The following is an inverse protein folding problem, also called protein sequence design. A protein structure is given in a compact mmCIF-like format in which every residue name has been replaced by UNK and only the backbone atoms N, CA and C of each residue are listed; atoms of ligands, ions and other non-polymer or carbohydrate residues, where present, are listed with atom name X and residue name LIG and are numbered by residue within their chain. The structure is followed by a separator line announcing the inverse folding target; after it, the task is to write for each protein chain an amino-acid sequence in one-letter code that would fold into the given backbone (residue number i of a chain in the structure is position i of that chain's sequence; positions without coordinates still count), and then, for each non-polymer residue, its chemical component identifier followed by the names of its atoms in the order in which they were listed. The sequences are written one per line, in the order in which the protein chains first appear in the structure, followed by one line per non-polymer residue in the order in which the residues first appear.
data_IF_463630229599
#
_entry.id   IF_463630229599
#
_cell.length_a   1.000
_cell.length_b   1.000
_cell.length_c   1.000
_cell.angle_alpha   90.00
_cell.angle_beta   90.00
_cell.angle_gamma   90.00
#
_symmetry.space_group_name_H-M   'P 1'
#
loop_
_entity.id
_entity.type
_entity.pdbx_description
1 polymer ?
#
# COMPACT_ATOMS: atom_id res chain seq x y z
N UNK A 1 -28.32 14.97 -13.50
CA UNK A 1 -27.97 14.52 -12.04
C UNK A 1 -29.70 14.23 -11.42
N UNK A 2 -30.61 13.59 -11.66
CA UNK A 2 -31.89 13.19 -10.39
C UNK A 2 -31.77 12.74 -9.30
N UNK A 3 -31.96 13.85 -8.94
CA UNK A 3 -32.23 13.74 -7.12
C UNK A 3 -33.29 12.96 -6.80
N UNK A 4 -33.01 12.13 -5.98
CA UNK A 4 -34.15 11.29 -4.86
C UNK A 4 -35.46 12.71 -4.55
N UNK A 5 -36.48 12.22 -5.12
CA UNK A 5 -37.44 13.81 -4.76
C UNK A 5 -37.58 13.29 -3.47
N UNK A 6 -37.97 14.37 -2.80
CA UNK A 6 -38.38 14.76 -1.27
C UNK A 6 -39.55 13.44 -0.45
N UNK A 7 -40.63 12.73 -1.98
CA UNK A 7 -41.69 11.85 -1.35
C UNK A 7 -40.75 10.86 -1.44
N UNK A 8 -39.71 10.59 -1.91
CA UNK A 8 -39.20 9.29 -2.79
C UNK A 8 -38.01 9.05 -1.10
N UNK A 9 -37.61 10.32 -0.73
CA UNK A 9 -36.82 10.06 0.63
C UNK A 9 -37.75 9.70 1.89
N UNK A 10 -38.83 10.19 1.67
CA UNK A 10 -39.88 10.08 2.97
C UNK A 10 -40.35 8.91 2.93
N UNK A 11 -40.54 8.33 1.44
CA UNK A 11 -41.06 6.59 1.30
C UNK A 11 -40.06 5.86 1.91
N UNK A 12 -38.62 6.13 1.37
CA UNK A 12 -37.25 5.37 1.65
C UNK A 12 -36.79 5.44 3.27
N UNK A 13 -37.63 6.41 4.14
CA UNK A 13 -37.17 6.46 5.70
C UNK A 13 -38.49 5.44 6.33
N UNK A 14 -39.56 5.81 5.50
CA UNK A 14 -40.59 4.82 6.16
C UNK A 14 -40.86 3.17 6.28
N UNK A 15 -39.63 3.08 5.15
CA UNK A 15 -39.87 1.63 4.92
C UNK A 15 -38.47 0.96 5.78
N UNK A 16 -37.54 2.25 5.81
CA UNK A 16 -36.17 1.85 6.80
C UNK A 16 -36.53 1.93 8.52
N UNK A 17 -37.28 2.95 8.64
CA UNK A 17 -38.01 2.61 10.13
C UNK A 17 -39.43 1.23 10.65
N UNK A 18 -39.80 0.73 9.56
CA UNK A 18 -40.22 -0.57 9.59
C UNK A 18 -39.05 -1.79 9.85
N UNK A 19 -38.24 -1.63 8.51
CA UNK A 19 -37.22 -3.07 8.77
C UNK A 19 -36.86 -2.87 10.24
N UNK A 20 -36.17 -1.49 10.47
CA UNK A 20 -35.82 -1.56 12.23
C UNK A 20 -36.77 -2.32 12.85
N UNK A 21 -38.17 -1.54 12.85
CA UNK A 21 -39.09 -2.33 13.63
C UNK A 21 -39.46 -3.64 13.81
N UNK A 22 -39.29 -4.38 12.63
CA UNK A 22 -39.33 -5.70 12.01
C UNK A 22 -37.90 -6.47 12.83
N UNK A 23 -36.94 -6.30 12.52
CA UNK A 23 -35.44 -6.34 12.76
C UNK A 23 -35.65 -6.50 14.36
N UNK A 24 -36.06 -5.46 15.15
CA UNK A 24 -35.75 -5.54 16.29
C UNK A 24 -36.92 -6.18 17.16
N UNK A 25 -38.36 -6.43 16.79
CA UNK A 25 -39.18 -7.53 16.94
C UNK A 25 -38.73 -8.99 16.98
N UNK A 26 -37.71 -9.41 16.03
CA UNK A 26 -37.13 -10.36 15.58
C UNK A 26 -36.35 -10.49 16.43
N UNK A 27 -35.60 -9.67 17.16
CA UNK A 27 -34.37 -9.43 17.73
C UNK A 27 -34.76 -9.87 19.27
N UNK A 28 -36.07 -9.18 19.51
CA UNK A 28 -36.60 -9.27 21.00
C UNK A 28 -37.53 -10.29 21.34
N UNK A 29 -37.90 -11.27 19.98
CA UNK A 29 -38.17 -12.51 19.91
C UNK A 29 -37.11 -13.55 20.33
N UNK A 30 -35.74 -13.05 19.18
CA UNK A 30 -35.07 -14.31 19.83
C UNK A 30 -34.08 -14.17 21.32
N UNK A 31 -34.59 -12.86 21.89
CA UNK A 31 -34.05 -12.68 23.44
C UNK A 31 -34.80 -13.23 24.57
N UNK A 32 -36.19 -13.13 24.02
CA UNK A 32 -37.19 -13.35 24.89
C UNK A 32 -37.64 -15.49 24.70
N UNK A 33 -36.91 -15.95 23.62
CA UNK A 33 -37.91 -16.95 23.49
C UNK A 33 -36.04 -17.56 23.83
N UNK A 34 -35.62 -17.61 25.34
CA UNK A 34 -34.06 -17.78 25.94
C UNK A 34 -33.35 -18.95 25.20
N UNK A 35 -32.62 -18.36 24.02
CA UNK A 35 -31.81 -18.84 23.03
C UNK A 35 -30.84 -20.01 23.77
N UNK A 36 -31.17 -21.19 24.73
CA UNK A 36 -30.41 -22.05 24.84
C UNK A 36 -29.31 -22.30 23.49
N UNK A 37 -28.12 -21.84 23.90
CA UNK A 37 -27.03 -22.23 22.48
C UNK A 37 -27.24 -23.88 22.94
N UNK A 38 -27.79 -24.43 21.63
CA UNK A 38 -27.51 -25.69 21.19
C UNK A 38 -26.38 -26.10 21.14
N UNK A 39 -25.62 -26.26 22.27
CA UNK A 39 -24.47 -26.81 21.73
C UNK A 39 -23.81 -27.49 20.80
N UNK A 40 -24.29 -28.22 19.93
CA UNK A 40 -24.30 -28.97 18.51
C UNK A 40 -24.61 -28.08 17.93
N UNK A 41 -25.34 -26.67 17.67
CA UNK A 41 -25.22 -25.97 16.59
C UNK A 41 -24.31 -24.81 16.73
N UNK A 42 -23.71 -24.90 18.24
CA UNK A 42 -22.25 -23.55 18.34
C UNK A 42 -21.10 -24.78 17.83
N UNK A 43 -21.41 -25.92 18.03
CA UNK A 43 -19.95 -27.04 17.63
C UNK A 43 -19.91 -26.79 16.16
N UNK A 44 -21.15 -26.83 15.62
CA UNK A 44 -21.31 -27.17 14.04
C UNK A 44 -20.78 -25.96 13.21
N UNK A 45 -21.44 -24.58 13.91
CA UNK A 45 -20.59 -23.52 13.15
C UNK A 45 -19.26 -23.54 13.84
N UNK A 46 -18.86 -23.77 14.46
CA UNK A 46 -17.40 -23.20 14.89
C UNK A 46 -16.43 -24.66 13.85
N UNK A 47 -16.91 -25.92 13.74
CA UNK A 47 -16.48 -26.87 12.79
C UNK A 47 -16.11 -26.02 11.20
N UNK A 48 -17.44 -25.35 11.03
CA UNK A 48 -17.75 -24.80 9.20
C UNK A 48 -16.76 -23.76 9.46
N UNK A 49 -16.76 -23.13 10.08
CA UNK A 49 -15.73 -21.58 10.09
C UNK A 49 -14.52 -22.16 10.17
N UNK A 50 -13.64 -23.40 10.95
CA UNK A 50 -12.91 -24.03 10.69
C UNK A 50 -12.34 -24.61 9.19
N UNK A 51 -13.47 -25.03 9.07
CA UNK A 51 -13.21 -25.67 7.58
C UNK A 51 -13.21 -24.60 6.73
N UNK A 52 -13.84 -23.47 6.67
CA UNK A 52 -13.94 -21.95 5.74
C UNK A 52 -12.40 -21.31 5.87
N UNK A 53 -11.75 -21.34 7.13
CA UNK A 53 -10.36 -20.93 7.14
C UNK A 53 -9.46 -21.72 6.59
N UNK A 54 -9.65 -23.32 6.88
CA UNK A 54 -8.55 -24.19 6.29
C UNK A 54 -8.47 -23.83 4.58
N UNK A 55 -10.02 -23.60 3.84
CA UNK A 55 -10.35 -23.77 2.63
C UNK A 55 -10.09 -22.18 1.97
N UNK A 56 -9.91 -21.32 2.56
CA UNK A 56 -9.62 -19.66 1.96
C UNK A 56 -7.64 -19.97 2.38
N UNK A 57 -7.16 -20.42 3.11
CA UNK A 57 -5.93 -20.23 3.16
C UNK A 57 -5.07 -20.97 2.46
N UNK A 58 -5.76 -22.94 2.14
CA UNK A 58 -4.94 -23.14 1.00
C UNK A 58 -5.16 -22.70 -0.51
N UNK A 59 -6.52 -22.25 -0.88
CA UNK A 59 -6.83 -21.07 -1.70
C UNK A 59 -5.94 -20.17 -2.38
N UNK A 60 -5.50 -19.26 -0.76
CA UNK A 60 -4.79 -18.39 -1.13
C UNK A 60 -3.35 -18.60 -1.39
N UNK A 61 -2.57 -19.93 -0.72
CA UNK A 61 -1.43 -20.65 -1.08
C UNK A 61 -1.10 -21.01 -2.23
N UNK A 62 -2.53 -21.38 -2.88
CA UNK A 62 -2.56 -22.08 -4.27
C UNK A 62 -2.43 -20.64 -5.21
N UNK A 63 -3.53 -19.63 -5.24
CA UNK A 63 -3.31 -18.52 -5.93
C UNK A 63 -1.83 -18.07 -6.36
N UNK A 64 -1.02 -17.93 -5.16
CA UNK A 64 0.13 -17.26 -4.86
C UNK A 64 1.04 -18.01 -5.44
N UNK A 65 1.50 -19.11 -5.30
CA UNK A 65 2.14 -20.20 -6.25
C UNK A 65 1.91 -20.21 -7.53
N UNK A 66 1.12 -20.29 -7.59
CA UNK A 66 0.51 -20.00 -9.60
C UNK A 66 1.04 -18.99 -10.04
N UNK A 67 1.67 -17.27 -9.32
CA UNK A 67 2.22 -16.68 -9.40
C UNK A 67 3.85 -16.73 -9.36
N UNK A 68 4.51 -17.98 -9.21
CA UNK A 68 5.63 -17.92 -8.33
C UNK A 68 5.77 -17.20 -7.31
N UNK A 69 5.03 -17.00 -6.41
CA UNK A 69 5.39 -16.12 -4.74
C UNK A 69 5.65 -17.49 -3.76
N UNK A 70 6.44 -17.28 -3.07
CA UNK A 70 6.25 -18.30 -1.65
C UNK A 70 5.53 -17.40 -0.69
N UNK A 71 4.59 -18.13 0.10
CA UNK A 71 4.00 -17.39 0.79
C UNK A 71 3.99 -18.18 2.31
N UNK A 72 3.95 -17.36 3.13
CA UNK A 72 3.74 -18.04 4.75
C UNK A 72 2.21 -17.11 5.46
N UNK A 73 1.87 -17.30 6.31
CA UNK A 73 0.63 -17.05 6.71
C UNK A 73 0.40 -16.67 7.89
N UNK A 74 1.03 -15.81 8.92
CA UNK A 74 1.09 -15.35 10.19
C UNK A 74 -0.17 -14.82 10.72
N UNK A 75 -0.71 -15.62 11.60
CA UNK A 75 -1.53 -15.43 12.16
C UNK A 75 -1.50 -15.10 13.75
N UNK A 76 -1.95 -13.43 13.89
CA UNK A 76 -1.08 -12.80 15.30
C UNK A 76 -2.28 -13.02 15.83
N UNK A 77 -2.06 -13.88 17.71
CA UNK A 77 -2.24 -14.61 18.41
C UNK A 77 -3.08 -13.53 19.55
N UNK A 78 -4.26 -12.59 18.51
CA UNK A 78 -5.05 -11.86 19.47
C UNK A 78 -6.53 -11.64 18.11
N UNK A 79 -6.27 -12.04 17.56
CA UNK A 79 -7.48 -12.79 16.11
C UNK A 79 -8.02 -11.56 15.11
N UNK A 80 -6.82 -10.44 15.56
CA UNK A 80 -7.43 -8.89 14.64
C UNK A 80 -6.16 -8.69 13.66
N UNK A 81 -5.52 -9.54 13.23
CA UNK A 81 -4.18 -9.07 12.16
C UNK A 81 -3.82 -10.11 11.71
N UNK A 82 -4.37 -10.68 10.43
CA UNK A 82 -3.55 -11.64 9.33
C UNK A 82 -2.66 -11.44 9.33
N UNK A 83 -1.14 -11.82 9.01
CA UNK A 83 -0.16 -10.94 7.98
C UNK A 83 0.37 -12.14 7.21
N UNK A 84 0.34 -11.88 5.72
CA UNK A 84 1.24 -12.69 4.77
C UNK A 84 2.26 -12.04 4.25
N UNK A 85 2.78 -13.29 4.52
CA UNK A 85 4.41 -13.23 4.49
C UNK A 85 4.57 -13.17 3.18
N UNK A 86 4.91 -12.67 2.03
CA UNK A 86 5.18 -13.30 0.70
C UNK A 86 6.65 -12.89 0.58
N UNK A 87 7.61 -14.20 0.29
CA UNK A 87 8.66 -14.30 -0.31
C UNK A 87 9.37 -14.13 -1.72
N UNK A 88 9.48 -13.15 -2.63
CA UNK A 88 9.89 -12.98 -3.93
C UNK A 88 11.24 -13.61 -4.38
N UNK A 89 11.37 -14.69 -4.74
CA UNK A 89 12.71 -15.68 -5.17
C UNK A 89 13.59 -15.39 -6.22
N UNK A 90 12.73 -14.04 -7.47
CA UNK A 90 13.59 -13.38 -8.41
C UNK A 90 13.95 -12.01 -8.12
N UNK A 91 15.42 -11.90 -8.07
CA UNK A 91 16.33 -10.43 -8.38
C UNK A 91 15.36 -9.81 -9.02
N UNK A 92 15.24 -8.55 -8.74
CA UNK A 92 14.12 -7.68 -9.26
C UNK A 92 12.93 -7.03 -9.36
N UNK A 93 12.73 -7.15 -8.43
CA UNK A 93 11.37 -6.62 -7.17
C UNK A 93 10.43 -5.79 -8.50
N UNK A 94 9.74 -5.42 -8.88
CA UNK A 94 8.95 -4.31 -9.59
C UNK A 94 7.58 -4.50 -8.56
N UNK A 95 7.77 -3.45 -7.16
CA UNK A 95 6.81 -3.78 -5.97
C UNK A 95 5.41 -3.85 -6.39
N UNK A 96 4.77 -2.85 -7.61
CA UNK A 96 3.71 -2.71 -8.19
C UNK A 96 3.11 -3.87 -8.37
N UNK A 97 4.10 -4.34 -9.40
CA UNK A 97 3.29 -5.57 -10.29
C UNK A 97 3.17 -6.77 -8.91
N UNK A 98 3.90 -7.09 -8.10
CA UNK A 98 3.83 -8.13 -6.98
C UNK A 98 2.28 -7.78 -5.94
N UNK A 99 2.42 -6.50 -5.71
CA UNK A 99 1.16 -5.92 -4.90
C UNK A 99 -0.32 -6.20 -5.87
N UNK A 100 0.07 -6.15 -6.88
CA UNK A 100 -1.00 -6.44 -8.30
C UNK A 100 -1.65 -7.84 -7.89
N UNK A 101 -0.09 -8.96 -8.17
CA UNK A 101 -0.56 -10.16 -7.94
C UNK A 101 -0.74 -10.62 -6.32
N UNK A 102 -0.25 -10.14 -5.83
CA UNK A 102 -0.97 -10.56 -4.18
C UNK A 102 -2.37 -10.17 -4.34
N UNK A 103 -2.85 -9.00 -4.37
CA UNK A 103 -4.38 -8.24 -4.58
C UNK A 103 -5.32 -9.65 -5.14
N UNK A 104 -4.83 -9.59 -6.79
CA UNK A 104 -5.69 -10.33 -7.38
C UNK A 104 -5.75 -12.09 -7.17
N UNK A 105 -4.84 -12.40 -6.19
CA UNK A 105 -4.80 -13.89 -5.39
C UNK A 105 -6.01 -13.58 -4.33
N UNK A 106 -5.58 -12.33 -3.37
CA UNK A 106 -7.03 -12.42 -2.22
C UNK A 106 -8.26 -12.05 -2.62
N UNK A 107 -8.43 -11.25 -4.28
CA UNK A 107 -9.59 -10.88 -4.62
C UNK A 107 -10.39 -13.09 -5.10
N UNK A 108 -9.46 -13.63 -5.90
CA UNK A 108 -9.70 -14.93 -6.27
C UNK A 108 -10.29 -15.43 -5.14
N UNK A 109 -8.86 -15.70 -4.34
CA UNK A 109 -8.89 -16.66 -2.68
C UNK A 109 -10.56 -16.17 -2.28
N UNK A 110 -11.05 -15.28 -1.95
CA UNK A 110 -11.98 -14.13 -1.01
C UNK A 110 -12.80 -14.06 -1.65
N UNK A 111 -13.10 -14.52 -3.03
CA UNK A 111 -14.73 -14.46 -3.98
C UNK A 111 -15.60 -14.52 -3.30
N UNK A 112 -16.79 -14.42 -3.20
CA UNK A 112 -18.22 -14.89 -2.28
C UNK A 112 -19.04 -15.21 -3.56
N UNK A 113 -19.56 -16.75 -3.84
CA UNK A 113 -20.36 -17.26 -4.46
C UNK A 113 -21.71 -16.46 -4.42
N UNK A 114 -21.96 -16.17 -3.12
CA UNK A 114 -23.65 -16.10 -3.02
C UNK A 114 -23.69 -15.20 -1.42
N UNK A 115 -24.75 -14.34 -1.51
CA UNK A 115 -24.99 -12.31 -0.67
C UNK A 115 -24.82 -13.33 0.77
N UNK A 116 -25.13 -15.00 0.98
CA UNK A 116 -25.62 -15.36 2.52
C UNK A 116 -24.46 -16.22 2.77
N UNK A 117 -23.27 -16.44 1.90
CA UNK A 117 -22.06 -17.24 2.78
C UNK A 117 -21.59 -16.93 3.69
N UNK A 118 -21.69 -18.26 4.42
CA UNK A 118 -20.85 -18.09 6.00
C UNK A 118 -18.84 -17.63 5.60
N UNK A 119 -19.00 -17.78 4.57
CA UNK A 119 -17.44 -17.39 3.60
C UNK A 119 -17.50 -15.79 4.26
N UNK A 120 -18.55 -14.85 4.35
CA UNK A 120 -18.95 -13.63 4.08
C UNK A 120 -18.42 -13.45 5.74
N UNK A 121 -19.61 -13.77 5.99
CA UNK A 121 -19.63 -13.32 7.81
C UNK A 121 -18.29 -14.29 8.56
N UNK A 122 -17.19 -15.37 8.37
CA UNK A 122 -15.76 -15.26 8.35
C UNK A 122 -15.22 -14.15 7.90
N UNK A 123 -14.46 -13.92 6.91
CA UNK A 123 -14.50 -12.86 6.39
C UNK A 123 -14.47 -11.54 7.61
N UNK A 124 -15.67 -11.08 7.00
CA UNK A 124 -15.84 -9.82 8.12
C UNK A 124 -15.77 -10.06 9.67
N UNK A 125 -15.64 -11.10 10.24
CA UNK A 125 -15.85 -11.11 11.77
C UNK A 125 -14.14 -11.31 12.19
N UNK A 126 -13.66 -11.93 11.09
CA UNK A 126 -11.87 -12.01 11.43
C UNK A 126 -11.16 -11.15 10.62
N UNK A 127 -11.30 -10.12 10.04
CA UNK A 127 -10.86 -9.66 8.72
C UNK A 127 -11.06 -8.56 8.48
N UNK A 128 -11.08 -7.03 9.23
CA UNK A 128 -11.07 -5.31 8.42
C UNK A 128 -10.46 -4.76 7.93
N UNK A 129 -8.65 -5.85 7.44
CA UNK A 129 -7.71 -5.47 6.60
C UNK A 129 -6.68 -6.85 6.28
N UNK A 130 -6.20 -6.99 5.73
CA UNK A 130 -5.12 -7.84 4.85
C UNK A 130 -3.88 -7.05 4.82
N UNK A 131 -2.57 -7.56 5.97
CA UNK A 131 -1.79 -7.05 5.89
C UNK A 131 -0.89 -7.61 5.13
N UNK A 132 0.14 -7.59 4.22
CA UNK A 132 1.11 -7.97 3.34
C UNK A 132 2.21 -7.02 3.98
N UNK A 133 3.56 -8.33 3.97
CA UNK A 133 4.79 -8.35 4.64
C UNK A 133 5.64 -8.90 3.09
N UNK A 134 6.12 -7.79 2.33
CA UNK A 134 7.04 -8.69 1.29
C UNK A 134 8.69 -9.09 1.37
N UNK A 135 9.07 -9.62 1.04
CA UNK A 135 10.30 -10.19 0.91
C UNK A 135 11.20 -10.47 -0.16
N UNK A 136 12.30 -10.36 0.03
CA UNK A 136 12.99 -10.57 -1.27
C UNK A 136 14.24 -11.65 -0.66
N UNK A 137 14.55 -12.40 -1.39
CA UNK A 137 15.31 -13.63 -0.50
C UNK A 137 15.50 -14.01 0.71
N UNK A 138 14.33 -13.95 1.13
CA UNK A 138 13.59 -14.59 2.51
C UNK A 138 14.10 -13.33 3.61
N UNK A 139 14.57 -11.77 3.03
CA UNK A 139 15.08 -10.84 3.89
C UNK A 139 14.00 -9.65 3.94
N UNK A 140 13.79 -8.65 5.01
CA UNK A 140 12.66 -7.55 4.17
C UNK A 140 13.42 -7.24 3.47
N UNK A 141 12.74 -7.12 2.50
CA UNK A 141 13.13 -5.51 1.50
C UNK A 141 12.99 -4.22 1.97
N UNK A 142 12.17 -3.97 2.39
CA UNK A 142 11.61 -2.54 2.91
C UNK A 142 10.74 -2.49 4.18
N UNK A 143 11.11 -2.14 5.22
CA UNK A 143 10.60 -2.32 6.69
C UNK A 143 9.22 -1.79 6.57
N UNK A 144 8.41 -2.19 5.73
CA UNK A 144 6.88 -1.65 5.22
C UNK A 144 5.93 -2.88 5.78
N UNK A 145 5.14 -2.35 5.66
CA UNK A 145 3.76 -3.46 5.66
C UNK A 145 2.57 -2.81 5.02
N UNK A 146 2.07 -3.65 4.17
CA UNK A 146 1.12 -3.29 2.61
C UNK A 146 -0.54 -3.79 3.55
N UNK A 147 -1.03 -2.64 3.61
CA UNK A 147 -2.90 -2.68 3.83
C UNK A 147 -3.60 -3.08 3.28
N UNK A 148 -4.52 -4.38 3.02
CA UNK A 148 -5.26 -4.33 1.84
C UNK A 148 -6.92 -4.61 2.60
N UNK A 149 -7.46 -3.43 2.58
CA UNK A 149 -9.00 -3.15 3.25
C UNK A 149 -10.00 -4.44 2.75
N UNK A 150 -10.75 -5.64 3.56
CA UNK A 150 -11.51 -6.56 3.12
C UNK A 150 -12.07 -6.02 2.33
N UNK A 151 -13.26 -4.83 2.08
CA UNK A 151 -14.11 -4.29 1.04
C UNK A 151 -13.56 -4.69 0.18
N UNK A 152 -12.22 -4.05 -0.42
CA UNK A 152 -11.58 -3.58 -1.72
C UNK A 152 -11.24 -5.16 -2.24
N UNK A 153 -11.17 -6.03 -1.37
CA UNK A 153 -10.44 -7.24 -1.66
C UNK A 153 -12.12 -7.92 -2.01
N UNK A 154 -13.40 -7.99 -1.40
CA UNK A 154 -14.67 -8.23 -1.92
C UNK A 154 -15.52 -7.92 -2.90
N UNK A 155 -14.91 -6.38 -3.26
CA UNK A 155 -15.83 -5.53 -4.48
C UNK A 155 -15.53 -6.77 -5.92
N UNK A 156 -14.86 -7.23 -6.08
CA UNK A 156 -14.70 -8.17 -7.09
C UNK A 156 -15.58 -7.78 -8.11
N UNK A 157 -15.22 -6.97 -9.03
CA UNK A 157 -15.34 -6.36 -10.07
C UNK A 157 -13.98 -7.12 -11.27
N UNK A 158 -13.73 -7.75 -12.03
CA UNK A 158 -13.14 -8.12 -12.61
C UNK A 158 -12.03 -7.04 -13.87
N UNK A 159 -13.22 -5.77 -13.90
CA UNK A 159 -13.28 -4.89 -14.61
C UNK A 159 -12.19 -3.61 -14.05
N UNK A 160 -12.03 -3.51 -13.17
CA UNK A 160 -11.47 -2.54 -12.04
C UNK A 160 -9.71 -3.28 -11.98
N UNK A 161 -8.85 -2.36 -13.28
CA UNK A 161 -7.82 -2.39 -12.77
C UNK A 161 -6.90 -1.43 -11.54
N UNK A 162 -6.23 -2.80 -10.81
CA UNK A 162 -6.16 -1.75 -9.01
C UNK A 162 -5.71 -0.59 -9.85
N UNK A 163 -5.52 0.20 -9.25
CA UNK A 163 -4.90 1.50 -8.93
C UNK A 163 -4.04 1.48 -7.83
N UNK A 164 -2.93 1.86 -7.80
CA UNK A 164 -1.88 1.55 -6.44
C UNK A 164 -2.78 2.57 -5.74
N UNK A 165 -3.52 3.11 -6.06
CA UNK A 165 -4.19 4.23 -4.85
C UNK A 165 -5.69 2.98 -4.02
N UNK A 166 -5.82 1.92 -4.79
CA UNK A 166 -6.43 1.63 -3.96
C UNK A 166 -5.80 0.77 -2.87
N UNK A 167 -4.31 0.45 -2.82
CA UNK A 167 -3.42 -0.03 -1.88
C UNK A 167 -3.31 1.20 -0.60
N UNK A 168 -3.70 0.62 1.03
CA UNK A 168 -3.25 1.66 1.89
C UNK A 168 -1.94 1.96 1.66
N UNK A 169 -1.52 3.37 2.55
CA UNK A 169 -0.43 3.98 2.70
C UNK A 169 0.66 2.88 3.74
N UNK A 170 1.70 2.67 2.72
CA UNK A 170 2.77 1.84 3.72
C UNK A 170 2.98 2.09 5.09
N UNK A 171 2.91 1.08 5.78
CA UNK A 171 3.46 1.24 7.33
C UNK A 171 4.36 0.85 7.78
N UNK A 172 5.47 1.60 8.31
CA UNK A 172 6.65 0.97 8.97
C UNK A 172 6.66 -0.16 9.87
N UNK A 173 6.85 -1.32 9.95
CA UNK A 173 7.51 -2.44 10.54
C UNK A 173 7.85 -2.01 11.45
N UNK A 174 7.17 -1.97 12.80
CA UNK A 174 8.31 -1.76 14.04
C UNK A 174 9.40 -3.18 14.60
N UNK A 175 10.34 -2.72 14.71
CA UNK A 175 11.15 -4.06 15.19
C UNK A 175 11.03 -4.71 16.13
N UNK A 176 9.55 -4.44 17.02
CA UNK A 176 9.23 -5.27 17.83
C UNK A 176 8.50 -6.63 16.91
N UNK A 177 7.67 -6.50 15.94
CA UNK A 177 6.59 -7.13 15.28
C UNK A 177 8.03 -7.89 14.65
N UNK A 178 8.79 -6.90 13.57
CA UNK A 178 9.80 -8.15 12.92
C UNK A 178 10.63 -9.10 13.56
N UNK A 179 11.26 -8.68 15.51
CA UNK A 179 11.47 -10.15 15.66
C UNK A 179 10.38 -11.06 15.97
N UNK A 180 9.34 -10.64 16.55
CA UNK A 180 8.19 -11.46 16.53
C UNK A 180 7.77 -12.78 15.51
N UNK A 181 7.97 -12.21 14.56
CA UNK A 181 7.63 -13.02 12.82
C UNK A 181 8.93 -13.65 12.51
N UNK A 182 10.36 -13.29 13.14
CA UNK A 182 11.42 -13.99 13.23
C UNK A 182 11.90 -13.56 12.04
N UNK A 183 11.79 -12.10 11.39
CA UNK A 183 12.15 -12.00 10.01
C UNK A 183 13.36 -11.20 9.75
N UNK A 184 14.39 -10.70 8.76
CA UNK A 184 15.83 -10.40 8.74
C UNK A 184 15.69 -9.00 7.94
N UNK A 185 16.39 -8.44 8.00
CA UNK A 185 16.80 -6.93 7.43
C UNK A 185 17.54 -6.95 6.50
N UNK A 186 17.55 -6.72 5.03
CA UNK A 186 18.57 -6.24 4.77
C UNK A 186 19.61 -5.18 5.21
N UNK A 187 19.13 -4.49 5.56
CA UNK A 187 20.23 -3.25 6.86
C UNK A 187 20.47 -3.77 8.28
N UNK A 188 20.58 -4.63 8.67
CA UNK A 188 21.50 -5.55 9.30
C UNK A 188 22.05 -5.89 8.94
N UNK A 189 22.50 -6.31 7.61
CA UNK A 189 23.81 -7.24 7.21
C UNK A 189 24.29 -5.90 6.26
N UNK A 190 23.74 -4.76 6.01
CA UNK A 190 24.42 -3.60 5.13
C UNK A 190 23.84 -2.34 5.76
N UNK A 191 24.19 -2.14 7.24
CA UNK A 191 23.78 -0.80 7.42
C UNK A 191 23.88 0.28 6.67
N UNK A 192 24.58 0.81 5.67
CA UNK A 192 24.51 1.50 4.85
C UNK A 192 23.03 1.89 3.92
N UNK A 193 22.59 0.72 4.02
CA UNK A 193 21.41 0.26 3.34
C UNK A 193 20.35 1.39 4.23
N UNK A 194 20.32 1.66 5.27
CA UNK A 194 19.20 2.37 6.41
C UNK A 194 18.34 3.59 6.31
N UNK A 195 19.46 4.33 5.17
CA UNK A 195 19.12 5.48 5.06
C UNK A 195 18.76 5.58 3.35
N UNK A 196 18.43 4.76 2.38
CA UNK A 196 18.06 4.39 1.12
C UNK A 196 16.88 3.44 1.69
N UNK A 197 16.78 2.94 2.49
CA UNK A 197 15.04 2.53 2.98
C UNK A 197 14.34 3.42 3.66
N UNK A 198 14.98 4.41 4.68
CA UNK A 198 14.15 5.48 4.86
C UNK A 198 13.53 6.28 3.97
N UNK A 199 14.42 6.90 2.75
CA UNK A 199 13.56 7.83 1.55
C UNK A 199 12.78 6.95 0.96
N UNK A 200 12.87 5.38 0.43
CA UNK A 200 12.04 4.64 -0.01
C UNK A 200 11.09 4.59 0.70
N UNK A 201 10.85 4.47 1.73
CA UNK A 201 9.60 4.93 2.73
C UNK A 201 8.87 6.44 2.38
N UNK A 202 9.69 7.35 2.43
CA UNK A 202 8.88 8.41 3.14
C UNK A 202 8.70 8.69 1.28
N UNK A 203 9.33 8.52 0.22
CA UNK A 203 8.54 8.86 -1.15
C UNK A 203 7.18 7.97 -1.51
N UNK A 204 7.26 6.50 -0.80
CA UNK A 204 6.00 5.86 -1.02
C UNK A 204 4.86 6.27 -0.35
N UNK A 205 5.18 7.18 0.96
CA UNK A 205 4.12 7.99 1.13
C UNK A 205 3.59 9.29 0.22
N UNK A 206 4.65 9.56 -0.03
CA UNK A 206 4.34 10.72 -0.96
C UNK A 206 3.22 10.42 -2.46
N UNK A 207 3.69 9.06 -3.31
CA UNK A 207 2.70 8.50 -3.95
C UNK A 207 1.67 8.87 -4.18
N UNK A 208 0.56 8.73 -2.46
CA UNK A 208 -0.43 8.54 -2.05
C UNK A 208 -0.49 10.06 -2.43
N UNK A 209 0.12 11.05 -1.56
CA UNK A 209 -0.18 12.45 -1.13
C UNK A 209 -0.41 13.19 -2.57
N UNK A 210 0.38 12.58 -4.00
CA UNK A 210 0.45 12.93 -5.02
C UNK A 210 -1.25 12.78 -5.69
N UNK A 211 -1.60 11.76 -5.53
CA UNK A 211 -2.72 11.53 -6.03
C UNK A 211 -3.78 12.64 -5.64
N UNK A 212 -3.96 12.40 -4.08
CA UNK A 212 -4.70 13.38 -3.22
C UNK A 212 -4.77 15.04 -3.79
N UNK A 213 -3.33 15.49 -3.87
CA UNK A 213 -3.49 16.79 -4.85
C UNK A 213 -3.87 16.71 -5.91
N UNK A 214 -3.39 15.66 -6.70
CA UNK A 214 -4.41 15.91 -8.03
C UNK A 214 -5.87 15.93 -8.32
N UNK A 215 -6.60 14.94 -7.20
CA UNK A 215 -8.04 14.50 -7.04
C UNK A 215 -8.76 15.82 -6.59
N UNK A 216 -7.59 16.34 -5.27
CA UNK A 216 -8.38 18.08 -4.63
C UNK A 216 -8.11 19.30 -5.76
N UNK A 217 -7.53 19.10 -6.32
CA UNK A 217 -6.85 20.18 -7.34
C UNK A 217 -8.23 20.08 -8.31
N UNK A 218 -8.97 19.19 -8.52
CA UNK A 218 -9.62 19.34 -9.72
C UNK A 218 -11.25 19.16 -8.85
N UNK A 219 -11.38 18.97 -7.74
CA UNK A 219 -11.92 19.21 -6.77
C UNK A 219 -12.65 21.06 -6.74
N UNK A 220 -11.11 21.94 -6.08
CA UNK A 220 -11.07 23.30 -6.21
C UNK A 220 -11.62 23.36 -7.33
N UNK A 221 -11.58 23.12 -8.84
CA UNK A 221 -12.18 23.66 -9.54
C UNK A 221 -13.97 23.85 -10.10
N UNK A 222 -13.86 22.07 -9.16
CA UNK A 222 -15.33 22.19 -9.08
C UNK A 222 -16.16 22.81 -7.99
N UNK A 223 -15.32 23.00 -7.29
CA UNK A 223 -16.08 24.56 -6.38
C UNK A 223 -16.01 25.34 -6.38
N UNK A 224 -15.26 26.53 -7.03
CA UNK A 224 -14.89 27.36 -7.64
C UNK A 224 -15.92 27.86 -8.23
N UNK A 225 -16.12 26.71 -9.58
CA UNK A 225 -17.28 27.29 -10.09
C UNK A 225 -18.86 27.13 -9.33
N UNK A 226 -18.78 26.59 -8.31
CA UNK A 226 -20.19 26.32 -7.19
C UNK A 226 -20.17 27.85 -6.04
N UNK A 227 -19.26 28.77 -6.25
CA UNK A 227 -19.22 29.83 -5.10
C UNK A 227 -19.08 29.19 -3.57
N UNK A 228 -18.40 28.12 -3.53
CA UNK A 228 -18.43 27.63 -2.42
C UNK A 228 -17.16 28.09 -1.50
N UNK A 229 -16.96 29.02 -0.93
CA UNK A 229 -15.71 29.28 -0.05
C UNK A 229 -15.02 28.85 1.46
N UNK A 230 -16.18 27.90 1.44
CA UNK A 230 -15.20 27.36 2.61
C UNK A 230 -14.85 25.73 2.21
N UNK A 231 -15.30 25.52 1.10
CA UNK A 231 -15.10 23.92 0.88
C UNK A 231 -13.69 24.30 0.05
N UNK A 232 -13.46 25.95 -0.88
CA UNK A 232 -12.35 25.87 -1.12
C UNK A 232 -11.20 26.38 -0.30
N UNK A 233 -11.45 26.92 0.71
CA UNK A 233 -9.96 27.05 1.92
C UNK A 233 -9.57 26.26 2.91
N UNK A 234 -10.45 24.74 2.92
CA UNK A 234 -10.25 23.47 3.55
C UNK A 234 -9.42 22.57 2.65
N UNK A 235 -10.09 22.93 1.05
CA UNK A 235 -9.30 22.25 0.02
C UNK A 235 -7.39 23.00 -0.35
N UNK A 236 -7.37 24.08 -0.11
CA UNK A 236 -6.38 24.60 -0.48
C UNK A 236 -5.13 24.63 0.92
N UNK A 237 -5.84 24.37 1.76
CA UNK A 237 -5.10 24.41 3.02
C UNK A 237 -4.71 22.69 3.15
N UNK A 238 -5.38 22.08 2.79
CA UNK A 238 -4.96 20.43 2.42
C UNK A 238 -3.93 20.31 1.63
N UNK A 239 -4.17 21.06 0.36
CA UNK A 239 -3.16 20.94 -0.91
C UNK A 239 -1.58 21.54 -0.40
N UNK A 240 -1.89 22.78 0.24
CA UNK A 240 -0.51 23.43 0.49
C UNK A 240 0.40 22.47 1.15
N UNK A 241 -0.52 21.71 2.55
CA UNK A 241 -0.01 21.13 3.57
C UNK A 241 0.82 19.68 2.93
N UNK A 242 -0.60 19.07 1.92
CA UNK A 242 0.16 17.94 1.26
C UNK A 242 1.32 18.33 0.18
N UNK A 243 1.19 19.22 -0.06
CA UNK A 243 2.80 20.04 -1.26
C UNK A 243 3.43 20.11 -0.24
N UNK A 244 3.72 20.39 0.58
CA UNK A 244 4.61 20.91 1.06
C UNK A 244 5.33 19.65 2.10
N UNK A 245 4.73 18.54 2.21
CA UNK A 245 5.64 17.40 2.97
C UNK A 245 5.92 16.77 1.52
N UNK A 246 5.11 17.05 0.13
CA UNK A 246 6.03 16.19 -1.11
C UNK A 246 7.41 16.51 -1.31
N UNK A 247 7.23 18.26 -1.38
CA UNK A 247 8.26 18.85 -1.35
C UNK A 247 9.74 18.38 -0.37
N UNK A 248 9.51 18.44 1.04
CA UNK A 248 10.56 17.93 2.04
C UNK A 248 11.18 16.62 1.57
N UNK A 249 10.32 15.60 1.32
CA UNK A 249 10.20 14.16 0.91
C UNK A 249 11.18 14.38 -0.31
N UNK A 250 11.19 14.96 -1.71
CA UNK A 250 12.18 15.17 -2.49
C UNK A 250 13.21 15.79 -2.84
N UNK A 251 13.06 16.72 -1.48
CA UNK A 251 14.23 17.25 -1.37
C UNK A 251 15.09 16.22 -0.55
N UNK A 252 14.95 15.78 0.59
CA UNK A 252 15.69 14.51 0.79
C UNK A 252 16.49 13.64 -0.09
N UNK A 253 15.68 13.30 -1.17
CA UNK A 253 15.55 12.15 -2.08
C UNK A 253 17.21 13.07 -3.39
N UNK A 254 16.84 14.16 -3.51
CA UNK A 254 17.64 15.10 -4.17
C UNK A 254 19.17 14.91 -3.56
N UNK A 255 19.22 15.41 -2.42
CA UNK A 255 20.00 15.57 -0.99
C UNK A 255 21.18 14.10 -0.61
N UNK A 256 19.88 12.93 -0.92
CA UNK A 256 20.84 11.41 -0.87
C UNK A 256 21.34 11.52 -2.12
N UNK A 257 20.91 11.71 -3.44
CA UNK A 257 21.38 11.12 -4.96
C UNK A 257 22.52 12.15 -4.89
N UNK A 258 22.70 13.29 -4.68
CA UNK A 258 23.74 13.97 -4.44
C UNK A 258 24.71 13.51 -3.27
N UNK A 259 24.36 13.24 -2.34
CA UNK A 259 25.83 12.49 -1.44
C UNK A 259 26.00 11.50 -2.22
N UNK A 260 25.42 10.39 -2.82
CA UNK A 260 26.02 9.17 -3.74
C UNK A 260 26.56 9.87 -4.76
N UNK A 261 26.90 10.89 -5.04
CA UNK A 261 27.59 11.07 -6.31
C UNK A 261 28.93 11.64 -6.13
N UNK A 262 29.00 12.23 -4.41
CA UNK A 262 30.01 12.83 -3.66
C UNK A 262 30.66 11.56 -2.91
N UNK A 263 30.76 10.37 -2.53
CA UNK A 263 30.36 9.80 -1.69
C UNK A 263 30.84 8.11 -2.63
N UNK A 264 30.70 8.11 -3.67
CA UNK A 264 30.78 6.85 -4.18
C UNK A 264 31.95 7.31 -5.56
N UNK A 265 33.21 6.67 -6.40
CA UNK A 265 33.93 7.14 -6.87
C UNK A 265 33.22 6.76 -8.62
N UNK A 266 32.74 7.37 -9.34
CA UNK A 266 32.06 6.96 -10.88
C UNK A 266 33.44 7.96 -11.78
N UNK A 267 34.40 7.37 -11.21
CA UNK A 267 35.38 7.49 -12.47
C UNK A 267 35.25 6.99 -13.47
N UNK A 268 35.27 6.96 -14.93
CA UNK A 268 35.30 6.23 -15.67
C UNK A 268 36.28 4.69 -15.78
N UNK A 269 37.15 4.60 -15.30
CA UNK A 269 37.71 2.93 -14.77
C UNK A 269 36.68 2.22 -13.71
N UNK A 270 36.33 3.07 -12.80
CA UNK A 270 35.87 2.41 -11.62
C UNK A 270 34.37 1.85 -12.35
N UNK A 271 33.90 2.38 -12.98
CA UNK A 271 32.57 2.20 -13.60
C UNK A 271 32.68 0.89 -14.49
N UNK A 272 33.84 0.85 -15.27
CA UNK A 272 33.89 -0.56 -16.20
C UNK A 272 34.06 -1.26 -15.83
N UNK A 273 35.32 -1.40 -14.44
CA UNK A 273 34.97 -2.44 -13.13
C UNK A 273 34.07 -2.82 -12.73
N UNK A 274 33.35 -1.98 -12.37
CA UNK A 274 32.21 -2.72 -11.04
C UNK A 274 30.65 -1.96 -11.90
N UNK A 275 30.11 -3.02 -12.79
CA UNK A 275 28.45 -3.31 -13.19
C UNK A 275 27.43 -2.02 -12.21
N UNK A 276 27.77 -2.74 -10.78
CA UNK A 276 26.87 -1.55 -10.05
C UNK A 276 26.62 -0.55 -9.83
N UNK A 277 27.95 0.24 -10.05
CA UNK A 277 28.36 1.41 -9.86
C UNK A 277 27.21 2.26 -10.89
N UNK A 278 27.34 1.39 -12.33
CA UNK A 278 26.46 2.11 -12.90
C UNK A 278 25.13 1.98 -13.32
N UNK A 279 24.54 1.32 -12.61
CA UNK A 279 23.68 0.86 -12.42
C UNK A 279 22.68 1.54 -10.91
N UNK A 280 23.96 2.20 -10.31
CA UNK A 280 23.40 3.36 -9.23
C UNK A 280 23.46 4.65 -10.01
N UNK A 281 24.35 4.82 -10.46
CA UNK A 281 24.31 6.12 -11.29
C UNK A 281 22.60 6.07 -12.46
N UNK A 282 22.85 5.39 -12.93
CA UNK A 282 21.75 5.34 -13.45
C UNK A 282 20.15 4.89 -13.19
N UNK A 283 19.73 5.18 -12.00
CA UNK A 283 19.13 4.79 -10.87
C UNK A 283 19.39 6.28 -10.51
N UNK A 284 20.16 7.28 -10.75
CA UNK A 284 20.32 8.63 -10.40
C UNK A 284 19.78 9.42 -10.99
N UNK A 285 20.42 8.96 -12.48
CA UNK A 285 19.24 9.71 -13.87
C UNK A 285 18.06 9.79 -14.09
N UNK A 286 17.13 8.43 -13.75
CA UNK A 286 15.89 8.55 -14.01
C UNK A 286 15.25 9.22 -12.36
N UNK A 287 16.00 9.27 -11.47
CA UNK A 287 15.67 10.30 -10.32
C UNK A 287 15.16 11.58 -11.18
N UNK A 288 16.58 11.55 -11.48
CA UNK A 288 16.97 13.43 -11.71
C UNK A 288 15.52 13.72 -13.23
N UNK A 289 15.80 12.81 -14.17
CA UNK A 289 14.53 13.04 -15.19
C UNK A 289 13.25 12.97 -15.01
N UNK A 290 12.42 12.28 -14.40
CA UNK A 290 11.51 12.42 -13.92
C UNK A 290 11.14 13.05 -12.22
N UNK A 291 11.89 13.55 -11.83
CA UNK A 291 11.42 14.87 -10.94
C UNK A 291 10.68 15.60 -11.16
N UNK A 292 9.30 16.03 -10.04
CA UNK A 292 8.30 16.53 -10.46
C UNK A 292 8.61 18.47 -11.06
N UNK A 293 8.23 18.82 -11.54
CA UNK A 293 8.40 20.07 -11.71
C UNK A 293 8.84 20.66 -10.88
N UNK A 294 10.02 21.22 -11.00
CA UNK A 294 10.66 21.74 -9.00
C UNK A 294 11.07 23.41 -10.09
N UNK A 295 10.83 24.12 -8.70
CA UNK A 295 11.86 25.55 -9.18
C UNK A 295 12.95 25.13 -7.59
N UNK A 296 14.08 25.78 -7.69
CA UNK A 296 15.20 26.35 -6.79
C UNK A 296 14.90 27.60 -6.07
N UNK A 297 14.28 27.48 -5.03
CA UNK A 297 13.98 28.89 -4.49
C UNK A 297 15.61 29.49 -4.49
N UNK A 298 16.26 30.83 -5.16
CA UNK A 298 17.25 30.74 -4.99
C UNK A 298 17.83 31.34 -3.55
N UNK A 299 16.76 31.72 -2.91
CA UNK A 299 17.20 32.22 -1.14
C UNK A 299 17.32 30.79 -0.54
N UNK A 300 16.23 29.92 -0.71
CA UNK A 300 16.75 28.30 0.24
C UNK A 300 17.89 27.46 -0.44
N UNK A 301 18.09 27.46 -1.51
CA UNK A 301 18.19 26.29 -2.87
C UNK A 301 17.39 25.07 -2.21
N UNK A 302 16.47 25.31 -1.47
CA UNK A 302 15.30 24.60 -1.71
C UNK A 302 14.71 24.18 -3.06
N UNK A 303 14.39 22.73 -3.30
CA UNK A 303 13.13 22.31 -4.48
C UNK A 303 11.63 22.71 -4.23
N UNK A 304 10.87 23.53 -4.54
CA UNK A 304 9.55 23.46 -4.71
C UNK A 304 8.70 22.92 -6.02
N UNK A 305 8.23 22.12 -5.70
CA UNK A 305 7.13 21.51 -7.03
C UNK A 305 6.18 22.85 -7.06
N UNK A 306 6.16 22.99 -8.50
CA UNK A 306 5.41 24.12 -9.22
C UNK A 306 4.17 23.35 -9.11
N UNK A 307 2.65 23.79 -8.78
CA UNK A 307 1.31 22.88 -8.96
C UNK A 307 1.22 23.58 -10.78
N UNK A 308 1.55 22.73 -11.52
CA UNK A 308 1.20 23.01 -13.00
C UNK A 308 0.34 21.90 -13.42
N UNK A 309 -0.94 22.28 -13.76
CA UNK A 309 -1.83 21.66 -13.88
C UNK A 309 -2.08 20.76 -15.14
N UNK A 310 -1.51 21.30 -16.36
CA UNK A 310 -1.22 20.55 -17.83
C UNK A 310 -0.75 19.03 -17.22
N UNK A 311 0.87 19.33 -16.82
CA UNK A 311 1.64 18.55 -16.42
C UNK A 311 1.23 17.15 -15.09
N UNK A 312 0.22 17.69 -14.16
CA UNK A 312 0.03 17.44 -12.94
C UNK A 312 -1.02 15.79 -13.61
N UNK A 313 -1.34 15.59 -14.86
CA UNK A 313 -1.68 14.00 -15.25
C UNK A 313 -0.65 13.50 -15.20
N UNK A 314 0.94 13.45 -15.63
CA UNK A 314 2.10 13.26 -15.95
C UNK A 314 2.54 12.39 -14.08
N UNK A 315 2.45 13.25 -13.42
CA UNK A 315 3.35 13.74 -11.90
C UNK A 315 3.07 11.91 -11.52
N UNK A 316 1.87 11.22 -11.61
CA UNK A 316 1.53 9.96 -11.03
C UNK A 316 2.97 8.99 -11.94
N UNK A 317 2.80 8.67 -12.84
CA UNK A 317 4.09 8.74 -13.66
C UNK A 317 5.43 8.30 -13.49
N UNK A 318 5.56 10.28 -13.60
CA UNK A 318 6.99 10.25 -13.10
C UNK A 318 7.55 9.94 -11.81
N UNK A 319 6.39 10.30 -10.82
CA UNK A 319 6.96 10.10 -9.24
C UNK A 319 6.69 8.40 -9.52
N UNK A 320 6.59 7.31 -10.04
CA UNK A 320 6.61 6.30 -9.96
C UNK A 320 7.84 5.90 -10.34
N UNK A 321 8.63 6.69 -11.61
CA UNK A 321 9.94 6.35 -12.07
C UNK A 321 11.58 6.84 -10.74
N UNK A 322 10.75 7.84 -10.20
CA UNK A 322 11.58 8.18 -9.02
C UNK A 322 11.28 7.14 -7.75
N UNK A 323 10.06 6.96 -7.71
CA UNK A 323 10.36 5.58 -7.07
C UNK A 323 11.18 4.55 -7.19
N UNK A 324 11.11 3.64 -8.39
CA UNK A 324 11.54 3.16 -9.37
C UNK A 324 13.05 3.25 -9.24
N UNK A 325 13.68 4.09 -9.61
CA UNK A 325 15.11 4.88 -9.12
C UNK A 325 15.48 4.41 -7.92
N UNK A 326 14.97 5.02 -6.92
CA UNK A 326 15.47 4.67 -5.73
C UNK A 326 15.39 3.18 -4.99
N UNK A 327 14.81 2.37 -5.39
CA UNK A 327 14.31 1.05 -5.18
C UNK A 327 15.98 -0.02 -5.95
N UNK A 328 15.81 0.88 -7.31
CA UNK A 328 17.00 0.73 -8.08
C UNK A 328 18.40 0.54 -7.86
N UNK A 329 18.49 2.18 -7.49
CA UNK A 329 19.82 2.42 -6.10
C UNK A 329 20.21 0.72 -5.19
N UNK A 330 18.96 1.29 -4.48
CA UNK A 330 19.11 -0.02 -3.56
C UNK A 330 20.03 -1.20 -3.34
N UNK A 331 18.94 -1.62 -4.22
CA UNK A 331 19.52 -2.95 -4.78
C UNK A 331 20.88 -2.82 -5.63
N UNK A 332 21.42 -1.96 -6.04
CA UNK A 332 23.08 -2.38 -6.94
C UNK A 332 23.72 -1.92 -5.42
N UNK A 333 23.38 -0.60 -4.54
CA UNK A 333 24.11 -0.68 -3.16
C UNK A 333 24.17 -1.77 -2.17
N UNK A 334 23.22 -2.46 -2.14
CA UNK A 334 23.14 -3.91 -1.25
C UNK A 334 24.23 -4.85 -2.60
N UNK A 335 24.46 -4.63 -3.40
CA UNK A 335 24.98 -5.64 -4.41
C UNK A 335 26.45 -5.43 -4.64
N UNK A 336 26.88 -4.26 -4.43
CA UNK A 336 28.12 -3.39 -4.46
C UNK A 336 28.82 -3.74 -2.75
N UNK A 337 28.16 -3.38 -2.10
CA UNK A 337 28.40 -3.75 -0.53
C UNK A 337 28.75 -5.24 -0.47
N UNK A 338 28.06 -5.88 -0.86
CA UNK A 338 28.76 -7.36 -0.37
C UNK A 338 29.75 -7.93 -1.45
N UNK A 339 30.11 -7.10 -2.38
CA UNK A 339 31.35 -7.45 -3.16
C UNK A 339 32.38 -7.06 -2.70
N UNK A 340 32.55 -5.59 -2.01
CA UNK A 340 33.25 -4.87 -1.49
C UNK A 340 34.06 -5.42 0.01
N UNK A 341 32.84 -5.85 0.68
CA UNK A 341 33.24 -6.68 1.88
C UNK A 341 33.50 -7.67 2.09
N UNK A 342 33.96 -8.45 0.19
CA UNK A 342 34.41 -9.67 0.38
C UNK A 342 35.57 -9.56 0.02
N UNK A 343 36.12 -8.77 -0.57
CA UNK A 343 37.47 -8.62 -1.21
C UNK A 343 38.28 -8.15 -0.27
N UNK A 344 37.88 -7.39 0.84
CA UNK A 344 38.72 -7.06 1.91
C UNK A 344 39.19 -8.32 2.94
N UNK A 345 38.48 -9.54 2.93
CA UNK A 345 38.77 -10.99 4.01
C UNK A 345 39.47 -11.42 2.57
#
# INVERSE_FOLDING_TARGET
MNYVSEDELNRLEKEERRFYHLTSLLWKKFANDKFKPYQKIENSVYKEMRNIEKRLHSSLVNELKNRDLETNLVKNQNGLNNILIVDYKNIFLNEEKILKDIFNALQNAFKIEEQFDFKKLYLEQNYTKINVIILECGKILNSVMYSFPLYRVLEGNNNNKLSFLDLMMPVYLEDSLIKKLNLEKWTTSIPDLNYTEKIMFKLSECYNYISHVIQFKYLEELIQNKEDTVGLNITQEYINSATDLINKRVQLCIDYCSYLLNSLDFSENNIKENAELQEIFNGIEVIYTNLLPTEMDNQTEDYNIKLNFEEMENWYNDFFHVLDGIYHIYKHLASYKIKTNTMDR
#
